data_IF_200344213125
#
_entry.id   IF_200344213125
#
_cell.length_a   1.000
_cell.length_b   1.000
_cell.length_c   1.000
_cell.angle_alpha   90.00
_cell.angle_beta   90.00
_cell.angle_gamma   90.00
#
_symmetry.space_group_name_H-M   'P 1'
#
loop_
_entity.id
_entity.type
_entity.pdbx_description
1 polymer ?
#
# COMPACT_ATOMS: atom_id res chain seq x y z
N UNK A 1 14.55 -15.92 10.99
CA UNK A 1 15.47 -15.09 11.35
C UNK A 1 16.15 -14.37 10.15
N UNK A 2 15.95 -14.73 8.49
CA UNK A 2 15.95 -14.05 7.54
C UNK A 2 14.82 -12.84 7.29
N UNK A 3 13.90 -13.51 7.95
CA UNK A 3 12.11 -12.20 7.59
C UNK A 3 12.46 -11.21 8.35
N UNK A 4 13.33 -11.25 9.28
CA UNK A 4 13.72 -9.87 10.07
C UNK A 4 14.88 -9.00 9.73
N UNK A 5 15.87 -9.73 9.11
CA UNK A 5 17.45 -9.06 8.95
C UNK A 5 16.52 -8.55 7.61
N UNK A 6 15.88 -8.95 6.60
CA UNK A 6 15.18 -7.78 5.36
C UNK A 6 14.17 -7.26 5.83
N UNK A 7 13.44 -7.14 6.91
CA UNK A 7 12.86 -6.01 7.06
C UNK A 7 13.96 -4.82 7.87
N UNK A 8 15.13 -4.82 9.06
CA UNK A 8 15.49 -4.42 9.24
C UNK A 8 16.61 -3.22 7.80
N UNK A 9 16.98 -4.14 6.87
CA UNK A 9 17.70 -3.77 5.66
C UNK A 9 16.67 -2.66 4.88
N UNK A 10 15.47 -3.00 4.59
CA UNK A 10 14.30 -2.10 4.11
C UNK A 10 14.31 -1.14 4.96
N UNK A 11 13.65 -0.59 6.30
CA UNK A 11 13.72 0.22 6.93
C UNK A 11 14.89 0.84 6.85
N UNK A 12 16.24 0.60 6.90
CA UNK A 12 17.49 0.98 6.77
C UNK A 12 17.40 2.03 5.41
N UNK A 13 17.36 1.16 4.80
CA UNK A 13 17.45 1.82 2.85
C UNK A 13 16.66 2.83 3.32
N UNK A 14 15.08 2.84 3.44
CA UNK A 14 14.50 3.84 3.80
C UNK A 14 14.39 5.33 4.25
N UNK A 15 15.32 4.58 5.39
CA UNK A 15 15.41 5.85 6.52
C UNK A 15 16.53 6.84 6.46
N UNK A 16 17.96 5.64 6.00
CA UNK A 16 19.53 6.70 5.96
C UNK A 16 19.73 7.37 5.24
N UNK A 17 19.66 8.48 5.13
CA UNK A 17 19.92 9.63 4.30
C UNK A 17 21.37 9.47 3.24
N UNK A 18 21.93 8.89 3.29
CA UNK A 18 23.10 8.02 2.40
C UNK A 18 22.61 7.67 1.28
N UNK A 19 21.77 6.69 1.28
CA UNK A 19 21.21 6.11 0.31
C UNK A 19 20.81 6.57 -1.53
N UNK A 20 20.91 5.59 -2.04
CA UNK A 20 20.53 6.20 -3.34
C UNK A 20 19.30 6.28 -4.12
N UNK A 21 18.84 7.63 -4.23
CA UNK A 21 17.27 7.28 -4.83
C UNK A 21 17.06 6.16 -5.35
N UNK A 22 17.73 5.55 -6.35
CA UNK A 22 17.34 4.40 -7.08
C UNK A 22 17.41 3.45 -6.10
N UNK A 23 18.28 3.17 -4.82
CA UNK A 23 17.56 1.94 -4.46
C UNK A 23 16.59 2.00 -3.45
N UNK A 24 15.89 3.33 -3.37
CA UNK A 24 14.42 4.03 -2.18
C UNK A 24 14.08 3.22 -2.93
N UNK A 25 14.00 4.17 -4.30
CA UNK A 25 13.16 3.53 -5.27
C UNK A 25 13.05 1.90 -5.73
N UNK A 26 13.52 1.23 -5.50
CA UNK A 26 13.32 0.02 -5.56
C UNK A 26 12.97 -1.07 -4.49
N UNK A 27 12.85 -0.57 -3.41
CA UNK A 27 12.49 -0.92 -1.98
C UNK A 27 11.36 -0.56 -2.04
N UNK A 28 10.31 0.82 -2.76
CA UNK A 28 9.13 0.72 -2.61
C UNK A 28 8.40 0.42 -3.62
N UNK A 29 9.29 -0.26 -5.01
CA UNK A 29 8.79 -0.97 -6.19
C UNK A 29 8.39 -2.55 -5.53
N UNK A 30 9.47 -3.01 -4.90
CA UNK A 30 9.33 -4.16 -4.52
C UNK A 30 8.05 -4.41 -3.98
N UNK A 31 7.75 -3.33 -2.67
CA UNK A 31 6.60 -3.23 -1.68
C UNK A 31 5.64 -3.39 -2.93
N UNK A 32 5.47 -2.45 -3.99
CA UNK A 32 4.57 -2.03 -4.94
C UNK A 32 3.57 -3.48 -5.83
N UNK A 33 5.12 -4.31 -6.16
CA UNK A 33 4.99 -5.55 -6.75
C UNK A 33 4.28 -6.77 -5.91
N UNK A 34 4.65 -6.83 -5.01
CA UNK A 34 4.35 -7.74 -3.98
C UNK A 34 3.37 -7.56 -3.28
N UNK A 35 2.56 -6.63 -3.26
CA UNK A 35 1.29 -6.26 -2.92
C UNK A 35 0.27 -6.57 -4.13
N UNK A 36 0.64 -6.59 -5.03
CA UNK A 36 0.05 -6.77 -6.47
C UNK A 36 -0.34 -7.75 -6.73
N UNK A 37 1.30 -9.00 -6.78
CA UNK A 37 0.86 -9.88 -7.12
C UNK A 37 0.38 -11.22 -6.36
N UNK A 38 0.26 -10.53 -4.33
CA UNK A 38 -0.78 -11.11 -3.72
C UNK A 38 -2.35 -10.80 -3.64
N UNK A 39 -2.71 -9.95 -4.13
CA UNK A 39 -3.94 -9.22 -4.88
C UNK A 39 -3.92 -10.32 -6.32
N UNK A 40 -3.31 -10.38 -7.19
CA UNK A 40 -3.46 -11.30 -7.94
C UNK A 40 -3.93 -12.92 -7.69
N UNK A 41 -3.39 -13.23 -6.90
CA UNK A 41 -3.29 -14.48 -6.24
C UNK A 41 -4.63 -14.63 -5.21
N UNK A 42 -4.81 -13.45 -4.53
CA UNK A 42 -5.99 -14.12 -4.16
C UNK A 42 -7.52 -14.13 -5.13
N UNK A 43 -7.43 -13.20 -5.88
CA UNK A 43 -7.92 -13.06 -7.26
C UNK A 43 -8.35 -14.21 -8.10
N UNK A 44 -7.05 -14.79 -8.36
CA UNK A 44 -6.70 -16.30 -8.74
C UNK A 44 -7.36 -17.02 -8.05
N UNK A 45 -7.56 -17.39 -6.76
CA UNK A 45 -7.74 -18.33 -5.84
C UNK A 45 -9.42 -18.16 -5.54
N UNK A 46 -9.91 -17.14 -5.85
CA UNK A 46 -11.52 -16.89 -5.70
C UNK A 46 -12.36 -17.01 -6.86
N UNK A 47 -11.26 -17.03 -8.08
CA UNK A 47 -12.29 -17.32 -8.99
C UNK A 47 -12.19 -19.10 -9.85
N UNK A 48 -10.95 -19.65 -8.58
CA UNK A 48 -10.96 -20.92 -8.86
C UNK A 48 -11.67 -21.77 -7.77
N UNK A 49 -11.97 -21.65 -6.82
CA UNK A 49 -13.12 -21.51 -5.62
C UNK A 49 -14.21 -21.42 -6.14
N UNK A 50 -14.34 -19.99 -7.07
CA UNK A 50 -16.08 -19.80 -7.31
C UNK A 50 -16.35 -21.10 -8.80
N UNK A 51 -15.22 -21.57 -9.17
CA UNK A 51 -15.49 -23.14 -10.36
C UNK A 51 -15.33 -24.23 -9.20
N UNK A 52 -14.89 -24.29 -8.57
CA UNK A 52 -15.11 -25.44 -7.65
C UNK A 52 -16.37 -25.98 -6.68
N UNK A 53 -16.58 -24.46 -6.20
CA UNK A 53 -18.28 -24.34 -5.11
C UNK A 53 -19.55 -25.41 -5.62
N UNK A 54 -19.50 -25.68 -7.12
CA UNK A 54 -20.63 -26.55 -7.87
C UNK A 54 -20.49 -27.53 -7.40
N UNK A 55 -19.48 -28.20 -7.64
CA UNK A 55 -19.64 -29.82 -7.01
C UNK A 55 -19.49 -30.11 -5.48
N UNK A 56 -19.23 -30.04 -4.51
CA UNK A 56 -18.88 -30.09 -2.98
C UNK A 56 -19.36 -29.22 -2.23
N UNK A 57 -20.50 -29.11 -1.43
CA UNK A 57 -20.66 -29.24 -0.31
C UNK A 57 -19.45 -29.21 0.61
N UNK A 58 -18.84 -27.82 1.03
CA UNK A 58 -18.59 -27.40 2.50
C UNK A 58 -17.54 -26.76 3.01
N UNK A 59 -18.20 -25.33 3.05
CA UNK A 59 -18.01 -25.02 4.78
C UNK A 59 -16.47 -25.28 4.90
N UNK A 60 -15.12 -24.77 4.52
CA UNK A 60 -14.23 -24.81 5.12
C UNK A 60 -13.62 -23.50 4.81
N UNK A 61 -12.91 -22.65 4.71
CA UNK A 61 -12.06 -21.65 4.95
C UNK A 61 -11.64 -20.58 4.14
N UNK A 62 -12.24 -19.37 4.33
CA UNK A 62 -11.68 -18.38 3.10
C UNK A 62 -10.64 -17.19 3.93
N UNK A 63 -9.47 -18.15 4.94
CA UNK A 63 -8.83 -17.28 6.07
C UNK A 63 -7.28 -16.85 6.01
N UNK A 64 -6.80 -18.46 5.05
CA UNK A 64 -5.51 -18.27 5.60
C UNK A 64 -4.14 -18.04 5.15
N UNK A 65 -4.56 -16.60 4.09
CA UNK A 65 -3.55 -15.76 3.53
C UNK A 65 -3.49 -13.73 3.72
N UNK A 66 -4.95 -13.87 4.12
CA UNK A 66 -5.35 -12.07 4.46
C UNK A 66 -4.60 -11.93 5.20
N UNK A 67 -4.12 -12.57 5.88
CA UNK A 67 -3.74 -10.95 7.49
C UNK A 67 -1.78 -10.88 7.05
N UNK A 68 -1.37 -11.58 6.44
CA UNK A 68 0.26 -11.56 6.03
C UNK A 68 0.51 -10.10 5.62
N UNK A 69 -0.28 -9.87 4.43
CA UNK A 69 0.46 -8.88 3.39
C UNK A 69 -0.13 -7.66 4.35
N UNK A 70 -1.36 -7.47 5.32
CA UNK A 70 -1.78 -6.39 5.97
C UNK A 70 -0.42 -6.12 7.06
N UNK A 71 0.05 -7.20 7.78
CA UNK A 71 0.91 -7.51 8.97
C UNK A 71 2.27 -6.47 8.72
N UNK A 72 2.84 -6.87 7.53
CA UNK A 72 3.22 -6.68 6.33
C UNK A 72 3.78 -4.46 6.10
N UNK A 73 2.25 -4.65 5.87
CA UNK A 73 1.90 -3.05 5.57
C UNK A 73 1.83 -1.80 6.74
N UNK A 74 1.06 -2.80 7.69
CA UNK A 74 1.18 -1.89 9.32
C UNK A 74 2.98 -1.78 9.52
N UNK A 75 3.63 -2.59 9.35
CA UNK A 75 5.11 -2.39 9.77
C UNK A 75 5.81 -1.18 8.73
N UNK A 76 5.70 -0.98 7.46
CA UNK A 76 6.14 -0.37 6.99
C UNK A 76 5.53 1.05 6.07
N UNK A 77 4.29 1.08 6.63
CA UNK A 77 2.85 2.02 6.21
C UNK A 77 4.09 3.52 6.69
N UNK A 78 4.95 3.90 7.99
CA UNK A 78 4.90 5.22 8.61
C UNK A 78 6.32 5.30 7.50
N UNK A 79 7.21 3.84 7.11
CA UNK A 79 8.22 5.01 6.22
C UNK A 79 7.95 5.15 5.11
N UNK A 80 6.64 4.39 4.32
CA UNK A 80 5.97 4.42 3.36
C UNK A 80 5.65 6.14 3.22
N UNK A 81 5.00 6.62 4.52
CA UNK A 81 4.22 7.96 4.40
C UNK A 81 5.81 8.98 4.83
N UNK A 82 6.88 8.87 5.24
CA UNK A 82 8.20 9.41 5.56
C UNK A 82 8.61 9.71 4.38
N UNK A 83 8.58 8.72 3.37
CA UNK A 83 9.06 9.01 1.94
C UNK A 83 8.50 9.45 0.94
N UNK A 84 7.06 9.76 1.65
CA UNK A 84 6.02 10.43 0.82
C UNK A 84 6.47 11.84 1.23
N UNK A 85 7.49 12.56 1.76
CA UNK A 85 7.75 13.83 2.37
C UNK A 85 8.92 14.41 1.32
N UNK A 86 9.30 13.16 0.83
CA UNK A 86 10.84 13.15 -0.03
C UNK A 86 10.63 14.58 -0.85
N UNK A 87 12.28 15.21 -1.08
CA UNK A 87 12.01 16.12 -2.08
C UNK A 87 12.14 15.45 -3.28
N UNK A 88 12.53 14.50 -3.96
CA UNK A 88 12.41 14.00 -5.29
C UNK A 88 10.96 13.65 -5.76
N UNK A 89 10.68 14.25 -6.70
CA UNK A 89 9.20 13.62 -7.16
C UNK A 89 9.07 12.25 -7.65
N UNK A 90 10.27 11.60 -8.02
CA UNK A 90 9.86 10.11 -8.49
C UNK A 90 9.93 9.09 -7.45
N UNK A 91 10.24 9.57 -5.60
CA UNK A 91 10.47 8.43 -4.73
C UNK A 91 8.62 8.74 -3.95
N UNK A 92 8.26 10.07 -4.38
CA UNK A 92 6.77 10.52 -4.37
C UNK A 92 5.63 9.96 -4.85
N UNK A 93 6.30 9.75 -6.09
CA UNK A 93 4.86 9.32 -7.01
C UNK A 93 4.79 7.66 -6.97
N UNK A 94 6.14 7.08 -6.46
CA UNK A 94 5.99 6.08 -5.83
C UNK A 94 5.21 5.12 -4.56
N UNK A 95 5.75 6.11 -3.70
CA UNK A 95 5.10 6.10 -2.29
C UNK A 95 3.81 6.71 -2.75
N UNK A 96 3.20 7.23 -3.26
CA UNK A 96 1.56 7.51 -3.01
C UNK A 96 1.00 6.11 -4.00
N UNK A 97 1.33 5.75 -5.11
CA UNK A 97 1.27 4.84 -5.59
C UNK A 97 1.04 3.45 -5.16
N UNK A 98 2.17 3.38 -3.89
CA UNK A 98 1.75 2.05 -2.90
C UNK A 98 0.84 2.52 -2.10
N UNK A 99 0.64 3.98 -1.47
CA UNK A 99 -0.59 4.22 -0.39
C UNK A 99 -1.84 3.82 -1.06
N UNK A 100 -1.73 3.99 -2.61
CA UNK A 100 -3.02 3.88 -3.19
C UNK A 100 -3.60 2.55 -3.04
N UNK A 101 -2.32 1.47 -3.63
CA UNK A 101 -2.85 0.42 -3.85
C UNK A 101 -3.29 -0.32 -2.02
N UNK A 102 -2.50 0.29 -1.20
CA UNK A 102 -3.34 -0.20 0.56
C UNK A 102 -4.70 0.33 0.82
N UNK A 103 -4.78 1.33 0.52
CA UNK A 103 -6.02 2.31 0.43
C UNK A 103 -7.14 1.42 -0.09
N UNK A 104 -7.14 1.10 -1.70
CA UNK A 104 -7.67 0.48 -2.28
C UNK A 104 -8.07 -1.08 -1.82
N UNK A 105 -6.96 -1.80 -1.15
CA UNK A 105 -7.51 -2.96 -1.08
C UNK A 105 -7.71 -3.15 0.76
N UNK A 106 -8.11 -1.91 1.59
CA UNK A 106 -8.81 -1.84 2.77
C UNK A 106 -7.71 -2.22 3.89
N UNK A 107 -5.95 -2.63 3.21
CA UNK A 107 -5.40 -2.72 4.38
C UNK A 107 -4.97 -2.16 5.65
N UNK A 108 -5.01 -0.91 5.44
CA UNK A 108 -5.24 0.60 6.82
C UNK A 108 -6.32 0.94 6.32
N UNK A 109 -7.00 1.37 7.77
CA UNK A 109 -7.67 2.53 7.83
C UNK A 109 -7.48 4.10 7.44
N UNK A 110 -8.22 4.29 6.30
CA UNK A 110 -7.71 5.83 5.62
C UNK A 110 -7.53 6.72 7.07
N UNK A 111 -8.01 6.36 8.01
CA UNK A 111 -7.99 8.18 9.58
C UNK A 111 -6.15 7.72 9.80
N UNK A 112 -5.67 6.86 9.45
CA UNK A 112 -4.51 7.33 9.62
C UNK A 112 -3.49 7.71 8.84
N UNK A 113 -3.68 7.79 7.55
CA UNK A 113 -3.30 8.34 6.31
C UNK A 113 -3.35 9.81 5.82
N UNK A 114 -4.85 10.00 6.23
CA UNK A 114 -5.53 10.96 5.71
C UNK A 114 -4.88 11.78 6.56
N UNK A 115 -4.28 12.68 7.44
CA UNK A 115 -3.42 13.93 8.17
C UNK A 115 -2.25 14.01 7.36
N UNK A 116 -1.13 12.85 6.55
CA UNK A 116 -0.24 13.03 6.37
C UNK A 116 -0.46 13.90 4.83
N UNK A 117 -1.67 13.34 4.19
CA UNK A 117 -1.60 14.13 2.66
C UNK A 117 -2.06 15.37 2.99
N UNK A 118 -2.88 15.67 4.10
CA UNK A 118 -3.50 17.03 4.33
C UNK A 118 -1.69 17.97 4.57
N UNK A 119 -1.15 17.37 5.38
CA UNK A 119 0.08 18.23 5.77
C UNK A 119 0.76 18.56 4.55
N UNK A 120 0.81 17.47 3.40
CA UNK A 120 1.47 17.68 2.22
C UNK A 120 0.93 19.07 0.85
N UNK A 121 -0.48 18.73 0.92
CA UNK A 121 -1.22 19.65 0.10
C UNK A 121 -1.13 20.78 0.63
N UNK A 122 -0.91 21.57 1.66
CA UNK A 122 -0.46 22.62 2.29
C UNK A 122 0.92 23.19 2.27
N UNK A 123 1.57 22.43 1.72
CA UNK A 123 3.26 22.71 0.48
C UNK A 123 3.54 22.42 -0.56
N UNK A 124 2.25 23.39 -1.13
CA UNK A 124 2.77 23.44 -2.78
C UNK A 124 3.46 22.60 -3.45
N UNK A 125 2.60 21.20 -3.96
CA UNK A 125 2.64 20.13 -4.69
C UNK A 125 2.76 21.09 -5.75
N UNK A 126 3.27 20.61 -7.21
CA UNK A 126 2.77 20.69 -8.74
C UNK A 126 1.66 20.20 -8.96
N UNK A 127 0.98 20.59 -10.23
CA UNK A 127 -0.62 20.69 -10.53
C UNK A 127 -0.60 18.53 -11.05
N UNK A 128 0.41 18.42 -11.46
CA UNK A 128 0.62 16.67 -11.71
C UNK A 128 0.14 16.03 -10.33
N UNK A 129 0.75 16.28 -9.13
CA UNK A 129 0.96 15.88 -8.24
C UNK A 129 -0.99 16.04 -7.18
N UNK A 130 -1.48 17.17 -7.68
CA UNK A 130 -2.74 17.24 -7.71
C UNK A 130 -4.10 16.56 -7.87
N UNK A 131 -3.26 16.16 -9.00
CA UNK A 131 -4.16 15.30 -9.24
C UNK A 131 -4.78 14.03 -9.44
N UNK A 132 -3.56 13.15 -8.98
CA UNK A 132 -3.06 12.08 -8.07
C UNK A 132 -4.49 12.16 -6.34
N UNK A 133 -3.82 13.29 -5.54
CA UNK A 133 -4.47 13.77 -4.46
C UNK A 133 -5.95 13.80 -4.77
N UNK A 134 -6.65 14.54 -5.63
CA UNK A 134 -7.60 14.69 -5.81
C UNK A 134 -8.65 13.33 -6.42
N UNK A 135 -7.90 12.34 -6.85
CA UNK A 135 -8.58 11.48 -7.34
C UNK A 135 -9.17 10.43 -5.95
N UNK A 136 -8.25 10.74 -4.92
CA UNK A 136 -8.01 9.64 -3.88
C UNK A 136 -9.06 10.79 -2.83
N UNK A 137 -9.45 11.75 -2.71
CA UNK A 137 -10.39 12.66 -2.40
C UNK A 137 -12.03 11.81 -2.69
N UNK A 138 -12.08 11.63 -4.11
CA UNK A 138 -12.90 11.17 -4.74
C UNK A 138 -13.42 9.58 -3.86
N UNK A 139 -12.33 9.06 -4.04
CA UNK A 139 -12.50 7.63 -3.74
C UNK A 139 -12.43 7.36 -2.30
N UNK A 140 -12.87 8.29 -1.28
CA UNK A 140 -12.59 8.24 0.11
C UNK A 140 -13.84 8.72 0.55
N UNK A 141 -14.34 10.16 -0.52
CA UNK A 141 -15.68 10.47 -0.13
C UNK A 141 -17.19 8.98 -0.10
N UNK A 142 -16.79 8.38 -1.46
CA UNK A 142 -17.60 7.50 -1.54
C UNK A 142 -17.73 6.11 -0.89
N UNK A 143 -16.40 5.43 0.29
CA UNK A 143 -16.61 4.94 1.03
C UNK A 143 -17.48 5.16 2.46
N UNK A 144 -17.15 7.05 3.26
CA UNK A 144 -17.73 6.91 3.73
C UNK A 144 -19.55 7.27 3.23
N UNK A 145 -19.61 6.96 2.40
CA UNK A 145 -21.22 7.10 2.29
C UNK A 145 -21.67 5.85 2.41
N UNK A 146 -20.91 4.48 2.48
CA UNK A 146 -21.14 3.30 2.25
C UNK A 146 -21.14 2.54 4.01
N UNK A 147 -20.84 3.56 5.35
CA UNK A 147 -20.92 3.19 6.62
C UNK A 147 -21.59 4.41 7.64
N UNK A 148 -22.64 4.64 6.55
CA UNK A 148 -23.91 5.64 7.55
C UNK A 148 -25.22 4.97 6.93
#
# INVERSE_FOLDING_TARGET
MLGQDMRELYIDLLTRKEVPLKMRCQVLRNMLMYLMEEEARMIKADQEWKKLQNKEDLKKMGDIQSGMASTIIQVYIKQILESFFHHHSQVRMIALSVITLILRQGLVHPVQIVPYLISREQTATAPSEQRLTNKYKSSTRNTRASFR
#
